data_IF_626179185562
#
_entry.id   IF_626179185562
#
_cell.length_a   1.000
_cell.length_b   1.000
_cell.length_c   1.000
_cell.angle_alpha   90.00
_cell.angle_beta   90.00
_cell.angle_gamma   90.00
#
_symmetry.space_group_name_H-M   'P 1'
#
loop_
_entity.id
_entity.type
_entity.pdbx_description
1 polymer ?
#
# COMPACT_ATOMS: atom_id res chain seq x y z
N UNK A 1 -5.15 -4.40 -9.13
CA UNK A 1 -5.51 -5.52 -8.78
C UNK A 1 -5.97 -5.43 -10.42
N UNK A 2 -7.48 -4.91 -10.86
CA UNK A 2 -8.05 -4.84 -12.22
C UNK A 2 -7.13 -4.89 -13.57
N UNK A 3 -5.90 -3.57 -13.24
CA UNK A 3 -5.05 -3.73 -14.72
C UNK A 3 -4.13 -4.89 -14.88
N UNK A 4 -3.68 -5.46 -13.88
CA UNK A 4 -2.83 -6.84 -13.99
C UNK A 4 -4.22 -8.08 -14.31
N UNK A 5 -5.07 -8.12 -13.86
CA UNK A 5 -5.65 -8.83 -14.02
C UNK A 5 -6.19 -9.21 -15.30
N UNK A 6 -6.76 -7.82 -16.14
CA UNK A 6 -7.40 -7.81 -17.49
C UNK A 6 -5.94 -8.32 -18.89
N UNK A 7 -4.41 -8.27 -18.03
CA UNK A 7 -3.03 -8.40 -18.72
C UNK A 7 -3.02 -10.16 -18.21
N UNK A 8 -3.91 -11.04 -18.16
CA UNK A 8 -3.74 -12.75 -17.70
C UNK A 8 -3.10 -12.50 -16.56
N UNK A 9 -2.65 -11.84 -15.32
CA UNK A 9 -2.54 -12.24 -14.05
C UNK A 9 -3.68 -12.93 -13.04
N UNK A 10 -3.16 -13.83 -12.43
CA UNK A 10 -4.01 -14.10 -11.37
C UNK A 10 -3.78 -13.26 -10.26
N UNK A 11 -5.07 -12.63 -9.46
CA UNK A 11 -4.44 -11.35 -8.46
C UNK A 11 -5.42 -12.63 -7.24
N UNK A 12 -4.40 -11.92 -6.03
CA UNK A 12 -5.10 -12.22 -4.80
C UNK A 12 -4.84 -10.66 -4.23
N UNK A 13 -5.92 -10.45 -4.14
CA UNK A 13 -6.03 -8.66 -3.41
C UNK A 13 -6.49 -9.30 -2.27
N UNK A 14 -6.06 -8.82 -1.09
CA UNK A 14 -5.78 -8.46 0.57
C UNK A 14 -6.65 -6.68 0.25
N UNK A 15 -7.61 -6.75 1.00
CA UNK A 15 -8.53 -5.58 1.17
C UNK A 15 -8.70 -5.42 2.47
N UNK A 16 -8.55 -4.01 3.06
CA UNK A 16 -8.67 -3.35 4.04
C UNK A 16 -10.16 -2.31 4.40
N UNK A 17 -10.88 -1.89 4.71
CA UNK A 17 -11.95 -0.76 4.86
C UNK A 17 -11.85 -0.22 3.58
N UNK A 18 -12.55 -1.26 2.84
CA UNK A 18 -12.73 -0.64 1.04
C UNK A 18 -14.40 -1.12 0.70
N UNK A 19 -15.06 -0.15 0.74
CA UNK A 19 -16.15 -0.89 0.44
C UNK A 19 -16.65 -1.66 -0.87
N UNK A 20 -17.54 -2.46 -0.39
CA UNK A 20 -18.57 -3.67 -1.51
C UNK A 20 -18.69 -2.82 -3.08
N UNK A 21 -18.29 -1.72 -2.89
CA UNK A 21 -19.06 -0.83 -4.33
C UNK A 21 -18.06 -0.30 -5.07
N UNK A 22 -16.84 -0.24 -4.34
CA UNK A 22 -15.29 -0.05 -4.88
C UNK A 22 -14.94 -1.41 -5.17
N UNK A 23 -15.28 -2.61 -4.58
CA UNK A 23 -14.81 -3.27 -5.09
C UNK A 23 -15.27 -4.47 -5.95
N UNK A 24 -16.66 -4.24 -6.03
CA UNK A 24 -17.72 -5.00 -7.14
C UNK A 24 -17.26 -5.43 -8.42
N UNK A 25 -15.84 -4.42 -9.14
CA UNK A 25 -15.30 -4.98 -10.27
C UNK A 25 -14.41 -6.39 -10.01
N UNK A 26 -13.45 -6.22 -9.08
CA UNK A 26 -12.86 -6.73 -8.51
C UNK A 26 -12.96 -8.45 -7.91
N UNK A 27 -14.43 -8.40 -7.45
CA UNK A 27 -15.28 -9.24 -6.40
C UNK A 27 -15.78 -10.29 -7.66
N UNK A 28 -16.10 -9.70 -8.97
CA UNK A 28 -16.87 -10.04 -10.40
C UNK A 28 -16.05 -10.82 -11.12
N UNK A 29 -14.04 -10.33 -11.04
CA UNK A 29 -13.37 -11.08 -11.63
C UNK A 29 -12.93 -11.95 -11.73
N UNK A 30 -12.66 -13.16 -12.60
CA UNK A 30 -12.52 -14.36 -12.98
C UNK A 30 -11.29 -14.95 -12.18
N UNK A 31 -9.99 -13.39 -12.59
CA UNK A 31 -9.14 -14.05 -11.99
C UNK A 31 -8.51 -12.96 -10.44
N UNK A 32 -9.62 -12.60 -9.87
CA UNK A 32 -9.20 -12.01 -8.91
C UNK A 32 -9.85 -12.50 -7.68
N UNK A 33 -8.99 -13.45 -6.79
CA UNK A 33 -9.66 -13.38 -5.32
C UNK A 33 -9.24 -12.47 -4.46
N UNK A 34 -10.50 -11.85 -4.01
CA UNK A 34 -10.43 -10.85 -2.76
C UNK A 34 -10.74 -11.63 -1.39
N UNK A 35 -9.27 -11.26 -0.46
CA UNK A 35 -9.56 -11.37 1.04
C UNK A 35 -9.73 -10.20 1.74
N UNK A 36 -10.15 -10.37 2.88
CA UNK A 36 -10.39 -9.46 3.79
C UNK A 36 -9.72 -9.19 4.87
N UNK A 37 -8.91 -8.01 5.11
CA UNK A 37 -8.47 -7.85 6.46
C UNK A 37 -8.81 -6.60 7.30
N UNK A 38 -8.77 -6.54 8.42
CA UNK A 38 -9.24 -5.03 8.75
C UNK A 38 -8.47 -4.92 9.83
N UNK A 39 -7.16 -5.47 10.68
CA UNK A 39 -5.99 -4.64 11.28
C UNK A 39 -4.99 -4.91 10.10
N UNK A 40 -4.07 -4.04 11.07
CA UNK A 40 -2.77 -4.36 10.65
C UNK A 40 -1.99 -5.57 10.73
N UNK A 41 -2.56 -6.75 11.73
CA UNK A 41 -1.50 -7.98 11.47
C UNK A 41 -2.81 -8.82 10.91
N UNK A 42 -3.66 -9.09 10.66
CA UNK A 42 -4.31 -9.33 9.63
C UNK A 42 -3.94 -9.29 8.29
N UNK A 43 -4.05 -8.00 7.99
CA UNK A 43 -3.07 -7.81 6.47
C UNK A 43 -1.54 -8.06 6.67
N UNK A 44 -0.61 -7.92 7.79
CA UNK A 44 0.73 -8.58 7.68
C UNK A 44 0.55 -10.41 7.56
N UNK A 45 -0.56 -10.55 8.36
CA UNK A 45 -0.68 -12.47 7.99
C UNK A 45 -0.74 -12.62 6.38
N UNK A 46 -1.99 -12.21 6.26
CA UNK A 46 -2.58 -12.45 4.44
C UNK A 46 -1.55 -12.02 3.60
N UNK A 47 -1.39 -10.89 3.98
CA UNK A 47 -0.09 -10.77 2.48
C UNK A 47 1.50 -11.59 2.66
N UNK A 48 1.92 -12.22 3.71
CA UNK A 48 2.92 -13.24 4.08
C UNK A 48 2.07 -14.83 3.78
N UNK A 49 0.88 -14.91 4.06
CA UNK A 49 0.68 -16.09 3.21
C UNK A 49 0.66 -15.75 1.92
N UNK A 50 0.02 -15.00 0.90
CA UNK A 50 -0.25 -14.43 -0.40
C UNK A 50 1.11 -14.59 -1.01
N UNK A 51 2.05 -13.66 -0.57
CA UNK A 51 3.70 -13.24 -0.78
C UNK A 51 4.23 -15.01 -1.41
N UNK A 52 4.13 -16.07 -0.88
CA UNK A 52 5.05 -17.24 -0.64
C UNK A 52 4.80 -17.69 -1.89
N UNK A 53 3.77 -17.63 -2.65
CA UNK A 53 3.60 -18.30 -3.91
C UNK A 53 3.22 -16.92 -5.13
N UNK A 54 3.10 -15.72 -5.00
CA UNK A 54 2.92 -14.83 -6.19
C UNK A 54 4.34 -14.36 -6.50
N UNK A 55 4.46 -13.69 -7.99
CA UNK A 55 6.13 -13.44 -8.71
C UNK A 55 5.81 -12.18 -8.59
N UNK A 56 4.68 -11.81 -8.32
CA UNK A 56 5.30 -10.03 -7.78
C UNK A 56 4.15 -9.67 -6.70
N UNK A 57 4.43 -8.69 -5.58
CA UNK A 57 3.90 -8.60 -4.54
C UNK A 57 3.85 -6.77 -4.75
N UNK A 58 2.89 -6.51 -4.61
CA UNK A 58 2.36 -4.79 -4.96
C UNK A 58 1.70 -4.44 -3.50
N UNK A 59 2.23 -3.67 -2.35
CA UNK A 59 2.25 -3.02 -1.32
C UNK A 59 1.74 -1.68 -1.62
N UNK A 60 0.29 -1.62 -1.74
CA UNK A 60 -0.30 -0.11 -2.32
C UNK A 60 -1.39 0.54 -1.24
N UNK A 61 -1.92 -0.68 0.06
CA UNK A 61 -2.32 -0.34 1.63
C UNK A 61 -1.51 0.71 2.34
N UNK A 62 -2.36 2.12 2.95
CA UNK A 62 -1.91 2.93 4.11
C UNK A 62 -2.08 2.01 5.38
N UNK A 63 -0.70 1.40 5.78
CA UNK A 63 -1.01 0.60 6.84
C UNK A 63 -0.72 2.02 7.76
N UNK A 64 -1.33 1.48 9.01
CA UNK A 64 -0.97 2.69 10.37
C UNK A 64 0.03 2.09 11.33
N UNK A 65 0.96 2.87 11.21
CA UNK A 65 2.35 3.02 12.13
C UNK A 65 2.40 2.38 13.39
N UNK A 66 1.09 2.92 14.22
CA UNK A 66 0.82 2.52 15.75
C UNK A 66 -0.57 2.33 15.64
N UNK A 67 -0.82 1.41 16.75
CA UNK A 67 -2.06 0.72 17.20
C UNK A 67 -2.00 1.11 18.76
N UNK A 68 -3.37 0.38 19.44
CA UNK A 68 -3.53 0.36 20.94
C UNK A 68 -3.79 -0.98 21.14
N UNK A 69 -2.70 -1.19 22.03
CA UNK A 69 -2.58 -2.74 22.42
C UNK A 69 -3.46 -3.40 22.81
N UNK A 70 -4.27 -2.68 23.33
CA UNK A 70 -5.56 -3.26 24.28
C UNK A 70 -6.90 -2.56 23.71
N UNK A 71 -7.79 -3.15 23.13
CA UNK A 71 -8.71 -2.41 22.61
C UNK A 71 -9.76 -2.82 23.78
N UNK A 72 -10.63 -1.85 24.10
CA UNK A 72 -11.83 -1.77 25.32
C UNK A 72 -13.40 -2.63 24.85
N UNK A 73 -13.22 -3.47 25.41
CA UNK A 73 -14.62 -4.04 25.00
C UNK A 73 -16.05 -3.62 25.51
N UNK A 74 -15.89 -2.32 26.37
CA UNK A 74 -16.79 -1.35 26.74
C UNK A 74 -16.75 0.03 26.65
N UNK A 75 -17.62 0.76 25.86
CA UNK A 75 -17.83 2.36 25.44
C UNK A 75 -17.45 2.85 26.96
N UNK A 76 -15.82 4.04 26.36
CA UNK A 76 -15.65 4.48 27.25
C UNK A 76 -16.33 6.06 27.62
N UNK A 77 -16.58 6.47 28.69
CA UNK A 77 -17.79 7.27 28.77
C UNK A 77 -16.52 8.55 29.05
N UNK A 78 -17.18 10.04 28.92
CA UNK A 78 -16.80 11.31 28.86
C UNK A 78 -16.63 11.41 31.16
N UNK A 79 -17.65 10.72 31.36
CA UNK A 79 -17.71 10.42 33.19
C UNK A 79 -16.45 10.01 33.65
N UNK A 80 -15.75 9.16 32.90
CA UNK A 80 -14.54 8.33 33.70
C UNK A 80 -13.45 9.01 33.25
N UNK A 81 -13.18 10.34 33.19
CA UNK A 81 -12.32 10.92 33.70
C UNK A 81 -11.20 11.43 32.13
N UNK A 82 -10.08 11.93 32.18
CA UNK A 82 -9.18 11.52 31.25
C UNK A 82 -8.41 10.54 30.52
N UNK A 83 -8.89 10.34 29.44
CA UNK A 83 -8.04 8.72 28.95
C UNK A 83 -6.86 8.94 27.83
N UNK A 84 -5.78 8.29 28.85
CA UNK A 84 -4.43 7.95 28.17
C UNK A 84 -4.55 7.01 27.25
N UNK A 85 -3.89 7.05 25.57
CA UNK A 85 -4.05 5.96 24.88
C UNK A 85 -2.28 5.76 25.01
N UNK A 86 -2.18 4.79 25.01
CA UNK A 86 -0.46 3.96 24.89
C UNK A 86 -0.28 3.27 23.67
N UNK A 87 0.41 3.51 22.53
CA UNK A 87 0.52 3.50 21.49
C UNK A 87 1.51 2.31 21.64
N UNK A 88 1.70 1.48 20.56
CA UNK A 88 2.78 0.31 19.99
C UNK A 88 3.29 0.39 18.80
N UNK A 89 3.91 0.31 18.66
CA UNK A 89 4.33 0.17 16.88
C UNK A 89 3.91 -1.03 16.51
N UNK A 90 3.21 -0.91 15.11
CA UNK A 90 3.26 -1.88 13.90
C UNK A 90 4.14 -2.61 13.36
N UNK A 91 4.05 -3.73 12.74
CA UNK A 91 5.25 -3.98 12.18
C UNK A 91 5.07 -3.74 10.84
N UNK A 92 6.13 -3.26 10.21
CA UNK A 92 6.29 -2.80 8.79
C UNK A 92 6.29 -3.66 8.20
N UNK A 93 5.18 -3.96 7.16
CA UNK A 93 4.67 -5.40 6.69
C UNK A 93 5.23 -5.53 5.24
N UNK A 94 5.85 -4.05 4.43
CA UNK A 94 6.64 -3.88 3.77
C UNK A 94 8.11 -4.17 3.86
N UNK A 95 8.54 -4.04 4.89
CA UNK A 95 10.26 -4.52 5.04
C UNK A 95 10.25 -5.97 5.18
N UNK A 96 8.62 -6.51 5.99
CA UNK A 96 8.78 -7.50 6.39
C UNK A 96 8.43 -8.92 5.00
N UNK A 97 8.11 -8.18 4.12
CA UNK A 97 7.66 -8.84 2.63
C UNK A 97 9.04 -9.04 2.20
N UNK A 98 9.83 -8.04 1.48
CA UNK A 98 11.16 -7.44 1.25
C UNK A 98 12.31 -8.69 1.80
N UNK A 99 12.33 -8.96 3.43
CA UNK A 99 12.81 -9.68 3.48
C UNK A 99 12.76 -11.27 3.74
N UNK A 100 11.67 -11.66 3.00
CA UNK A 100 11.00 -13.21 3.14
C UNK A 100 10.88 -13.20 1.60
N UNK A 101 11.11 -12.36 0.89
CA UNK A 101 10.93 -12.56 -0.42
C UNK A 101 12.24 -13.47 -1.19
N UNK A 102 11.62 -14.04 -2.22
CA UNK A 102 12.02 -15.64 -2.69
C UNK A 102 13.08 -14.29 -4.11
N UNK A 103 13.90 -15.33 -5.02
CA UNK A 103 14.83 -14.98 -5.81
C UNK A 103 13.94 -15.07 -6.88
N UNK A 104 13.57 -14.14 -7.66
CA UNK A 104 12.86 -13.77 -8.60
C UNK A 104 11.87 -13.20 -9.00
N UNK A 105 11.16 -12.98 -7.20
CA UNK A 105 10.04 -12.22 -6.94
C UNK A 105 10.60 -10.77 -7.11
N UNK A 106 9.48 -9.98 -7.37
CA UNK A 106 9.36 -8.74 -7.61
C UNK A 106 8.86 -7.82 -6.56
N UNK A 107 8.82 -6.92 -5.66
CA UNK A 107 8.34 -5.91 -4.61
C UNK A 107 8.33 -4.87 -4.91
N UNK A 108 7.11 -4.22 -5.20
CA UNK A 108 6.46 -3.03 -5.53
C UNK A 108 6.25 -2.47 -4.18
N UNK A 109 6.69 -1.57 -3.65
CA UNK A 109 5.94 -0.46 -2.88
C UNK A 109 5.30 1.10 -2.67
N UNK A 110 4.31 1.35 -2.45
CA UNK A 110 3.53 2.20 -2.39
C UNK A 110 4.39 4.18 -1.58
N UNK A 111 4.36 5.18 -1.94
CA UNK A 111 4.45 6.38 -1.12
C UNK A 111 3.82 7.09 -1.76
N UNK A 112 3.08 8.10 -0.50
CA UNK A 112 2.65 9.30 -0.50
C UNK A 112 3.91 10.31 0.32
N UNK A 113 3.91 10.97 -0.22
CA UNK A 113 4.96 12.15 0.11
C UNK A 113 4.39 13.61 -0.06
N UNK A 114 4.25 14.49 0.49
CA UNK A 114 4.35 16.48 0.22
C UNK A 114 5.71 16.41 0.10
N UNK A 115 5.27 17.07 -1.36
CA UNK A 115 7.39 17.93 -1.55
C UNK A 115 6.74 18.94 -2.39
N UNK A 116 7.61 19.42 -2.03
CA UNK A 116 7.43 21.61 -2.89
C UNK A 116 7.41 21.18 -4.03
N UNK A 117 8.08 20.60 -4.79
CA UNK A 117 8.79 20.59 -6.15
C UNK A 117 8.66 18.66 -6.55
N UNK A 118 8.94 18.41 -8.07
CA UNK A 118 9.43 17.23 -8.32
C UNK A 118 10.83 16.86 -7.99
N UNK A 119 11.91 17.63 -7.69
CA UNK A 119 13.30 17.11 -7.49
C UNK A 119 13.15 16.60 -5.93
N UNK A 120 12.43 17.25 -5.03
CA UNK A 120 12.30 17.20 -4.00
C UNK A 120 11.53 15.25 -3.68
N UNK A 121 10.47 15.28 -4.37
CA UNK A 121 9.90 14.30 -4.80
C UNK A 121 10.42 13.05 -5.23
N UNK A 122 11.19 13.50 -6.15
CA UNK A 122 12.27 12.32 -6.22
C UNK A 122 13.35 11.77 -5.27
N UNK A 123 13.93 12.83 -4.75
CA UNK A 123 14.83 12.57 -3.66
C UNK A 123 14.61 11.53 -2.32
N UNK A 124 12.89 11.98 -2.04
CA UNK A 124 12.29 11.68 -0.66
C UNK A 124 12.12 9.98 -1.15
N UNK A 125 11.48 9.86 -2.73
CA UNK A 125 11.30 8.64 -3.04
C UNK A 125 12.53 7.63 -3.03
N UNK A 126 13.80 8.19 -3.77
CA UNK A 126 14.97 7.46 -3.80
C UNK A 126 15.32 6.88 -2.41
N UNK A 127 15.65 7.69 -1.47
CA UNK A 127 15.66 7.70 0.31
C UNK A 127 14.66 7.01 0.91
N UNK A 128 13.51 6.77 0.60
CA UNK A 128 12.50 5.76 0.65
C UNK A 128 12.44 4.33 0.13
N UNK A 129 12.67 4.28 -1.14
CA UNK A 129 13.21 3.35 -1.59
C UNK A 129 14.01 2.49 -1.20
N UNK A 130 15.59 2.82 -1.04
CA UNK A 130 16.57 2.39 -0.68
C UNK A 130 16.48 1.95 0.79
N UNK A 131 15.87 2.64 1.54
CA UNK A 131 15.35 2.57 3.29
C UNK A 131 14.27 0.95 3.42
N UNK A 132 13.19 0.64 2.93
CA UNK A 132 12.56 0.11 2.47
C UNK A 132 13.45 -1.14 1.89
N UNK A 133 14.08 -0.97 0.93
CA UNK A 133 14.56 -2.21 -0.22
C UNK A 133 13.48 -2.98 -0.90
N UNK A 134 12.86 -2.09 -1.33
CA UNK A 134 11.73 -2.87 -2.71
C UNK A 134 12.85 -2.74 -4.05
N UNK A 135 12.17 -3.55 -5.25
CA UNK A 135 12.46 -3.32 -6.49
C UNK A 135 11.83 -2.42 -7.05
N UNK A 136 10.83 -2.25 -6.92
CA UNK A 136 10.15 -0.71 -7.41
C UNK A 136 9.36 0.11 -6.36
N UNK A 137 9.39 1.53 -6.31
CA UNK A 137 8.81 2.31 -5.48
C UNK A 137 7.69 3.26 -6.64
N UNK A 138 6.60 3.49 -6.26
CA UNK A 138 5.93 4.45 -6.68
C UNK A 138 5.59 5.68 -5.80
N UNK A 139 5.75 6.52 -6.29
CA UNK A 139 6.01 8.00 -5.31
C UNK A 139 5.01 8.73 -6.13
N UNK A 140 3.92 9.01 -5.36
CA UNK A 140 2.94 9.63 -5.67
C UNK A 140 2.81 11.06 -4.55
N UNK A 141 2.64 12.60 -5.07
CA UNK A 141 2.50 13.64 -4.01
C UNK A 141 1.47 13.31 -4.02
N UNK A 142 1.30 14.06 -2.62
CA UNK A 142 -0.03 14.07 -1.60
C UNK A 142 0.05 15.48 -1.05
N UNK A 143 -0.82 16.27 -1.55
CA UNK A 143 -1.33 17.84 -0.44
C UNK A 143 -3.12 18.20 -0.30
N UNK A 144 -3.04 19.28 0.44
CA UNK A 144 -4.34 19.40 0.34
C UNK A 144 -5.09 19.38 -0.96
N UNK A 145 -4.58 19.48 -1.78
CA UNK A 145 -5.56 19.49 -3.34
C UNK A 145 -5.36 18.66 -4.42
N UNK A 146 -4.03 17.38 -4.03
CA UNK A 146 -3.67 16.32 -4.57
C UNK A 146 -3.34 15.19 -3.73
N UNK A 147 -4.03 14.11 -4.83
CA UNK A 147 -3.27 12.87 -3.83
C UNK A 147 -4.68 11.69 -3.43
N UNK A 148 -5.30 12.43 -2.26
CA UNK A 148 -6.42 11.46 -2.08
C UNK A 148 -7.13 11.80 -2.23
N UNK A 149 -8.81 10.76 -2.43
CA UNK A 149 -9.98 11.17 -3.52
C UNK A 149 -9.92 11.87 -4.38
N UNK A 150 -8.97 11.92 -5.04
CA UNK A 150 -8.93 12.87 -6.44
C UNK A 150 -9.47 11.44 -7.59
N UNK A 151 -10.04 12.07 -8.89
CA UNK A 151 -10.15 10.77 -10.01
C UNK A 151 -8.97 10.44 -10.56
N UNK A 152 -7.93 11.61 -10.08
CA UNK A 152 -6.41 11.81 -11.52
C UNK A 152 -5.04 11.86 -10.12
N UNK A 153 -4.14 11.09 -10.43
CA UNK A 153 -3.21 10.83 -9.77
C UNK A 153 -1.41 11.12 -10.67
N UNK A 154 -0.85 11.11 -10.19
CA UNK A 154 0.60 11.07 -11.04
C UNK A 154 1.47 10.63 -9.79
N UNK A 155 2.56 9.42 -10.16
CA UNK A 155 2.77 8.61 -9.48
C UNK A 155 4.45 9.11 -10.69
N UNK A 156 5.67 8.63 -9.71
CA UNK A 156 6.72 8.79 -10.52
C UNK A 156 7.03 7.21 -9.63
N UNK A 157 7.94 5.87 -10.50
CA UNK A 157 8.47 4.77 -10.20
C UNK A 157 10.03 4.94 -9.85
N UNK A 158 10.17 5.03 -9.13
CA UNK A 158 12.01 4.59 -8.58
C UNK A 158 12.14 3.33 -8.32
N UNK A 159 13.66 2.92 -9.05
CA UNK A 159 14.03 1.51 -9.67
C UNK A 159 14.83 1.06 -8.43
N UNK A 160 15.50 -0.15 -8.60
CA UNK A 160 16.15 -0.77 -7.87
C UNK A 160 18.13 -0.20 -8.15
N UNK A 161 17.85 0.86 -8.99
CA UNK A 161 19.20 1.37 -9.35
C UNK A 161 19.43 3.09 -8.41
N UNK A 162 18.19 3.06 -8.21
CA UNK A 162 17.49 4.24 -7.12
C UNK A 162 17.01 5.45 -8.65
N UNK A 163 16.77 5.08 -9.79
CA UNK A 163 16.65 5.94 -10.95
C UNK A 163 15.14 6.27 -11.09
N UNK A 164 15.10 6.91 -11.93
CA UNK A 164 13.33 7.13 -12.07
C UNK A 164 12.94 6.70 -13.07
N UNK A 165 12.49 5.12 -13.10
CA UNK A 165 11.97 3.94 -14.32
C UNK A 165 11.06 4.53 -15.02
N UNK A 166 10.41 5.38 -14.99
CA UNK A 166 9.02 5.82 -15.37
C UNK A 166 8.63 6.60 -14.40
N UNK A 167 7.31 7.46 -15.23
CA UNK A 167 6.48 8.57 -14.64
C UNK A 167 5.24 8.40 -15.20
N UNK A 168 3.77 8.34 -14.77
CA UNK A 168 2.71 7.83 -15.33
C UNK A 168 1.76 9.26 -14.57
N UNK A 169 1.22 10.39 -15.20
CA UNK A 169 0.14 10.90 -14.86
C UNK A 169 -1.76 10.66 -15.66
N UNK A 170 -2.44 10.73 -14.77
CA UNK A 170 -3.89 10.80 -15.56
C UNK A 170 -4.83 10.00 -14.81
N UNK A 171 -6.24 9.53 -14.65
CA UNK A 171 -6.97 8.91 -13.80
C UNK A 171 -6.41 7.36 -13.39
N UNK A 172 -6.55 6.85 -12.24
CA UNK A 172 -5.87 5.68 -11.34
C UNK A 172 -5.82 4.39 -12.20
N UNK A 173 -7.15 4.00 -13.34
CA UNK A 173 -6.02 3.29 -14.25
C UNK A 173 -5.26 3.59 -15.38
N UNK A 174 -4.89 4.86 -15.84
CA UNK A 174 -3.85 5.15 -16.62
C UNK A 174 -2.06 4.75 -15.91
N UNK A 175 -2.55 5.21 -14.49
CA UNK A 175 -1.21 5.07 -13.99
C UNK A 175 -1.25 3.77 -13.18
N UNK A 176 -2.02 2.77 -13.58
CA UNK A 176 -1.90 1.57 -12.57
C UNK A 176 -1.74 0.38 -14.45
N UNK A 177 -1.71 1.31 -15.28
CA UNK A 177 -1.91 0.14 -16.82
C UNK A 177 -0.13 0.80 -17.30
N UNK A 178 0.63 2.02 -16.77
CA UNK A 178 1.81 2.10 -16.78
C UNK A 178 3.08 1.36 -15.95
#
# INVERSE_FOLDING_TARGET
ALAAADRGAYVHLVAAHVDDGVLEKALHHPRIAVERALTAVEMDAAMRAASAEADVVVMAAAVADFSVPEVSDVKIRKEDGTVTLDLVENPDILIGLVQDSRPGQTIVGFAAETADDDAELRERGIRKRSRKGVDLLAVNRVGWQEGFETAENRALFVDATDEVASQAAGTKRVVADA
#
